data_IF_287500643322
#
_entry.id   IF_287500643322
#
_cell.length_a   1.000
_cell.length_b   1.000
_cell.length_c   1.000
_cell.angle_alpha   90.00
_cell.angle_beta   90.00
_cell.angle_gamma   90.00
#
_symmetry.space_group_name_H-M   'P 1'
#
loop_
_entity.id
_entity.type
_entity.pdbx_description
1 polymer ?
#
# COMPACT_ATOMS: atom_id res chain seq x y z
N UNK A 1 35.40 -19.71 19.70
CA UNK A 1 34.33 -20.27 18.56
C UNK A 1 34.92 -19.05 17.17
N UNK A 2 34.90 -19.24 16.82
CA UNK A 2 35.05 -18.24 15.08
C UNK A 2 33.85 -18.56 14.61
N UNK A 3 33.15 -17.31 14.83
CA UNK A 3 32.04 -17.13 13.70
C UNK A 3 32.50 -16.82 12.36
N UNK A 4 32.52 -17.97 11.72
CA UNK A 4 32.95 -17.98 9.91
C UNK A 4 31.23 -17.40 9.25
N UNK A 5 32.03 -15.99 8.80
CA UNK A 5 31.42 -15.02 8.44
C UNK A 5 31.87 -16.02 6.55
N UNK A 6 30.91 -16.79 6.17
CA UNK A 6 30.88 -17.15 4.87
C UNK A 6 30.12 -15.84 3.91
N UNK A 7 31.57 -15.78 3.16
CA UNK A 7 31.21 -14.22 1.79
C UNK A 7 30.22 -15.10 0.89
N UNK A 8 29.10 -14.71 0.84
CA UNK A 8 28.09 -14.96 -0.16
C UNK A 8 28.25 -13.34 -0.89
N UNK A 9 28.84 -13.81 -2.19
CA UNK A 9 28.42 -13.01 -3.45
C UNK A 9 27.55 -12.04 -2.97
N UNK A 10 28.10 -11.01 -2.89
CA UNK A 10 26.38 -9.74 -2.64
C UNK A 10 25.47 -9.15 -3.36
N UNK A 11 25.32 -10.09 -4.48
CA UNK A 11 24.71 -9.14 -5.72
C UNK A 11 23.18 -9.73 -5.93
N UNK A 12 22.58 -10.69 -5.23
CA UNK A 12 21.62 -11.23 -5.25
C UNK A 12 20.67 -11.25 -4.42
N UNK A 13 21.24 -10.59 -2.85
CA UNK A 13 20.39 -10.30 -1.64
C UNK A 13 19.78 -9.17 -1.67
N UNK A 14 19.81 -7.74 -3.01
CA UNK A 14 18.89 -7.01 -2.13
C UNK A 14 17.86 -6.40 -3.29
N UNK A 15 17.14 -7.26 -4.07
CA UNK A 15 16.24 -7.08 -5.19
C UNK A 15 14.63 -7.06 -4.21
N UNK A 16 14.75 -9.02 -3.62
CA UNK A 16 13.61 -9.04 -2.86
C UNK A 16 13.17 -7.81 -1.70
N UNK A 17 14.21 -7.64 -0.68
CA UNK A 17 13.95 -6.16 0.67
C UNK A 17 14.04 -4.78 -1.03
N UNK A 18 14.32 -4.54 -1.57
CA UNK A 18 14.25 -3.47 -2.46
C UNK A 18 12.83 -3.62 -2.76
N UNK A 19 12.06 -4.44 -2.99
CA UNK A 19 10.72 -4.84 -3.73
C UNK A 19 9.42 -4.91 -2.72
N UNK A 20 10.00 -5.58 -0.95
CA UNK A 20 9.27 -5.33 0.25
C UNK A 20 9.41 -3.64 0.69
N UNK A 21 10.55 -2.72 0.08
CA UNK A 21 10.27 -1.65 0.35
C UNK A 21 10.13 -0.45 -0.79
N UNK A 22 8.93 -1.06 -1.61
CA UNK A 22 8.52 -0.08 -2.32
C UNK A 22 7.05 0.47 -2.09
N UNK A 23 6.84 2.01 -2.18
CA UNK A 23 5.46 2.47 -1.95
C UNK A 23 5.33 3.09 -3.39
N UNK A 24 3.63 2.77 -3.34
CA UNK A 24 3.16 3.45 -4.17
C UNK A 24 1.93 4.13 -4.29
N UNK A 25 2.16 5.23 -5.00
CA UNK A 25 1.02 6.38 -4.98
C UNK A 25 -0.13 6.39 -6.25
N UNK A 26 -1.52 6.11 -5.33
CA UNK A 26 -2.44 5.73 -6.25
C UNK A 26 -3.74 6.68 -5.81
N UNK A 27 -3.91 7.70 -6.97
CA UNK A 27 -5.45 8.59 -6.95
C UNK A 27 -6.47 7.41 -7.94
N UNK A 28 -7.31 7.92 -7.14
CA UNK A 28 -9.13 8.04 -7.89
C UNK A 28 -9.55 9.09 -8.47
N UNK A 29 -9.83 8.70 -9.74
CA UNK A 29 -10.55 10.03 -10.28
C UNK A 29 -11.73 9.36 -10.90
N UNK A 30 -12.67 10.12 -10.94
CA UNK A 30 -14.00 9.98 -11.61
C UNK A 30 -15.04 10.85 -11.08
N UNK A 31 -16.19 10.73 -11.49
CA UNK A 31 -17.61 12.06 -11.06
C UNK A 31 -18.02 11.42 -9.87
N UNK A 32 -18.55 12.69 -9.27
CA UNK A 32 -19.41 12.68 -7.52
C UNK A 32 -20.17 10.86 -7.60
N UNK A 33 -19.96 10.36 -6.21
CA UNK A 33 -20.53 9.44 -5.70
C UNK A 33 -20.82 8.18 -6.53
N UNK A 34 -19.57 8.21 -7.60
CA UNK A 34 -19.53 6.79 -8.19
C UNK A 34 -18.35 6.04 -7.50
N UNK A 35 -18.70 6.24 -5.94
CA UNK A 35 -17.56 4.26 -4.98
C UNK A 35 -16.41 4.97 -4.72
N UNK A 36 -15.46 6.12 -5.17
CA UNK A 36 -14.26 6.10 -4.99
C UNK A 36 -13.54 6.06 -3.32
N UNK A 37 -14.68 6.98 -2.75
CA UNK A 37 -13.96 6.70 -1.40
C UNK A 37 -14.43 5.27 -0.46
N UNK A 38 -15.55 4.82 -0.88
CA UNK A 38 -16.05 3.43 -0.54
C UNK A 38 -15.26 2.21 -1.18
N UNK A 39 -14.28 2.52 -2.26
CA UNK A 39 -13.35 1.70 -2.67
C UNK A 39 -11.81 1.51 -1.53
N UNK A 40 -11.63 2.99 -1.87
CA UNK A 40 -10.54 3.13 -0.66
C UNK A 40 -10.80 2.42 0.65
N UNK A 41 -11.50 2.70 1.23
CA UNK A 41 -12.27 2.41 2.57
C UNK A 41 -12.25 0.41 2.57
N UNK A 42 -12.49 0.13 1.71
CA UNK A 42 -12.75 -1.21 1.51
C UNK A 42 -11.35 -1.75 1.25
N UNK A 43 -10.30 -1.05 0.35
CA UNK A 43 -9.39 -2.03 0.18
C UNK A 43 -8.36 -1.34 1.37
N UNK A 44 -8.29 -0.37 2.29
CA UNK A 44 -7.71 -0.35 3.03
C UNK A 44 -8.26 -0.68 4.79
N UNK A 45 -8.82 -0.83 5.04
CA UNK A 45 -10.09 -0.96 5.69
C UNK A 45 -11.00 -2.84 6.33
N UNK A 46 -10.42 -2.97 5.08
CA UNK A 46 -11.71 -4.40 4.63
C UNK A 46 -13.06 -4.02 5.00
N UNK A 47 -13.81 -2.64 5.14
CA UNK A 47 -14.96 -2.39 5.43
C UNK A 47 -15.52 -1.71 4.31
N UNK A 48 -17.05 -1.46 4.39
CA UNK A 48 -17.86 -0.99 3.55
C UNK A 48 -19.01 -0.11 4.39
N UNK A 49 -19.32 0.73 4.01
CA UNK A 49 -20.51 1.36 4.66
C UNK A 49 -21.32 1.82 3.69
N UNK A 50 -23.17 1.84 3.80
CA UNK A 50 -24.42 2.26 3.40
C UNK A 50 -24.17 3.79 3.37
N UNK A 51 -24.30 4.18 4.32
CA UNK A 51 -23.98 5.79 4.44
C UNK A 51 -23.13 6.40 3.18
N UNK A 52 -23.77 7.13 2.18
CA UNK A 52 -22.96 8.22 1.71
C UNK A 52 -22.66 9.53 2.30
N UNK A 53 -21.49 9.90 2.45
CA UNK A 53 -20.81 10.66 2.69
C UNK A 53 -20.10 11.43 1.54
N UNK A 54 -20.34 12.37 1.13
CA UNK A 54 -19.24 12.82 -0.24
C UNK A 54 -18.18 13.73 0.35
N UNK A 55 -17.09 12.95 -0.21
CA UNK A 55 -15.55 13.22 0.31
C UNK A 55 -15.61 14.95 0.00
N UNK A 56 -15.37 15.89 0.69
CA UNK A 56 -15.07 17.31 0.25
C UNK A 56 -13.68 17.38 0.38
N UNK A 57 -12.87 17.92 -0.93
CA UNK A 57 -11.58 18.24 -0.90
C UNK A 57 -10.85 16.53 -1.51
N UNK A 58 -9.94 16.28 -0.52
CA UNK A 58 -9.49 15.05 -0.33
C UNK A 58 -9.18 14.33 0.87
N UNK A 59 -9.07 12.78 0.79
CA UNK A 59 -8.86 12.06 1.71
C UNK A 59 -7.60 11.32 1.24
N UNK A 60 -6.93 11.16 2.49
CA UNK A 60 -5.28 9.96 1.89
C UNK A 60 -5.87 8.52 3.22
N UNK A 61 -5.24 7.73 2.26
CA UNK A 61 -5.77 6.38 2.57
C UNK A 61 -4.30 5.50 2.39
N UNK A 62 -3.74 4.65 3.45
CA UNK A 62 -2.71 3.90 3.50
C UNK A 62 -2.87 2.71 3.97
N UNK A 63 -2.36 1.29 2.79
CA UNK A 63 -2.80 0.13 3.13
C UNK A 63 -0.75 -0.38 3.14
N UNK A 64 -0.77 -1.09 4.36
CA UNK A 64 0.26 -1.44 4.63
C UNK A 64 0.67 -3.28 3.76
N UNK A 65 1.73 -3.66 3.22
CA UNK A 65 1.55 -4.97 2.87
C UNK A 65 1.09 -6.16 3.81
N UNK A 66 0.84 -6.80 2.85
CA UNK A 66 0.61 -8.55 4.22
C UNK A 66 1.71 -9.06 4.37
#
# INVERSE_FOLDING_TARGET
>A
MAKQTVITDSDEESDAEELLNRQYKVILLGNGAVGKTSLAHRFCDGSFSTSYKQTIGLDFFVKAGD
#
